data_IF_251877628409
#
_entry.id   IF_251877628409
#
_cell.length_a   1.000
_cell.length_b   1.000
_cell.length_c   1.000
_cell.angle_alpha   90.00
_cell.angle_beta   90.00
_cell.angle_gamma   90.00
#
_symmetry.space_group_name_H-M   'P 1'
#
loop_
_entity.id
_entity.type
_entity.pdbx_description
1 polymer ?
#
# COMPACT_ATOMS: atom_id res chain seq x y z
N UNK A 1 22.73 -38.16 33.71
CA UNK A 1 21.57 -37.05 33.64
C UNK A 1 21.61 -37.10 32.20
N UNK A 2 21.50 -38.12 31.13
CA UNK A 2 21.84 -37.92 30.14
C UNK A 2 20.69 -38.45 28.95
N UNK A 3 19.37 -38.54 29.60
CA UNK A 3 18.23 -38.81 28.58
C UNK A 3 17.19 -37.45 28.43
N UNK A 4 16.93 -37.21 29.36
CA UNK A 4 15.67 -36.55 29.98
C UNK A 4 16.50 -35.13 29.73
N UNK A 5 17.47 -34.49 30.05
CA UNK A 5 17.91 -33.34 29.14
C UNK A 5 17.69 -33.15 27.70
N UNK A 6 18.27 -34.21 27.02
CA UNK A 6 18.01 -34.05 25.41
C UNK A 6 16.84 -34.23 24.87
N UNK A 7 15.98 -34.63 25.22
CA UNK A 7 14.36 -34.84 25.17
C UNK A 7 14.03 -33.33 25.01
N UNK A 8 14.27 -32.89 26.26
CA UNK A 8 13.05 -31.33 26.49
C UNK A 8 14.29 -30.16 25.64
N UNK A 9 15.39 -30.39 25.30
CA UNK A 9 15.96 -29.46 24.52
C UNK A 9 15.73 -29.76 23.16
N UNK A 10 15.37 -30.55 22.70
CA UNK A 10 14.69 -31.10 21.34
C UNK A 10 12.82 -30.84 21.17
N UNK A 11 12.65 -30.79 22.29
CA UNK A 11 11.19 -30.34 22.71
C UNK A 11 10.87 -28.56 22.33
N UNK A 12 11.68 -28.36 22.90
CA UNK A 12 11.85 -26.58 23.08
C UNK A 12 12.13 -26.51 21.72
N UNK A 13 13.31 -26.88 21.05
CA UNK A 13 13.60 -26.68 19.35
C UNK A 13 12.87 -26.66 18.67
N UNK A 14 12.08 -27.77 18.61
CA UNK A 14 11.09 -28.14 17.22
C UNK A 14 9.61 -27.02 17.88
N UNK A 15 9.32 -26.64 19.14
CA UNK A 15 8.66 -25.32 19.27
C UNK A 15 8.75 -24.36 18.75
N UNK A 16 10.28 -24.14 18.59
CA UNK A 16 10.43 -22.73 17.84
C UNK A 16 10.61 -22.60 16.23
N UNK A 17 10.10 -23.93 15.77
CA UNK A 17 10.46 -24.27 14.26
C UNK A 17 9.02 -24.19 14.15
N UNK A 18 7.53 -24.26 14.81
CA UNK A 18 6.65 -24.73 14.73
C UNK A 18 5.40 -23.59 14.52
N UNK A 19 5.88 -22.39 14.42
CA UNK A 19 4.75 -21.13 14.08
C UNK A 19 5.17 -19.63 13.63
N UNK A 20 5.42 -20.31 12.46
CA UNK A 20 5.56 -19.01 11.34
C UNK A 20 4.56 -19.60 10.23
N UNK A 21 3.54 -19.67 10.44
CA UNK A 21 2.59 -19.40 9.56
C UNK A 21 2.01 -17.72 9.55
N UNK A 22 3.12 -17.08 8.88
CA UNK A 22 3.02 -15.55 9.08
C UNK A 22 1.44 -16.07 7.88
N UNK A 23 0.13 -15.29 8.30
CA UNK A 23 -0.61 -14.40 7.78
C UNK A 23 0.11 -13.31 7.24
N UNK A 24 0.63 -13.15 6.22
CA UNK A 24 0.75 -11.44 5.87
C UNK A 24 -0.69 -10.96 5.46
N UNK A 25 -0.59 -9.84 6.84
CA UNK A 25 -2.22 -9.31 6.41
C UNK A 25 -2.11 -8.00 4.96
N UNK A 26 -2.41 -8.75 3.92
CA UNK A 26 -2.15 -7.55 3.13
C UNK A 26 -3.95 -7.06 3.15
N UNK A 27 -3.55 -5.86 3.82
CA UNK A 27 -4.65 -4.84 3.50
C UNK A 27 -4.99 -3.67 2.02
N UNK A 28 -6.07 -3.85 1.61
CA UNK A 28 -6.31 -3.19 0.52
C UNK A 28 -6.38 -1.62 0.89
N UNK A 29 -5.98 -0.71 0.58
CA UNK A 29 -5.94 0.40 1.24
C UNK A 29 -7.04 1.35 0.61
N UNK A 30 -6.98 1.25 -0.82
CA UNK A 30 -7.80 1.66 -1.96
C UNK A 30 -7.93 0.74 -2.91
N UNK A 31 -9.23 1.03 -3.70
CA UNK A 31 -9.42 0.33 -4.78
C UNK A 31 -9.92 0.89 -6.09
N UNK A 32 -9.20 1.87 -7.39
CA UNK A 32 -10.40 2.28 -8.07
C UNK A 32 -10.37 1.05 -9.05
N UNK A 33 -9.74 -0.18 -9.59
CA UNK A 33 -9.86 -0.86 -10.14
C UNK A 33 -9.03 -2.13 -10.06
N UNK A 34 -9.56 -3.16 -10.99
CA UNK A 34 -8.90 -4.48 -10.89
C UNK A 34 -7.03 -4.07 -10.76
N UNK A 35 -7.04 -3.36 -11.79
CA UNK A 35 -5.35 -2.44 -12.66
C UNK A 35 -5.22 -1.35 -11.56
N UNK A 36 -6.11 -0.49 -10.70
CA UNK A 36 -5.47 0.84 -9.91
C UNK A 36 -6.05 0.24 -8.57
N UNK A 37 -5.27 0.19 -7.38
CA UNK A 37 -4.99 0.44 -6.60
C UNK A 37 -3.92 0.68 -5.59
N UNK A 38 -4.60 0.36 -4.37
CA UNK A 38 -3.33 0.91 -3.17
C UNK A 38 -3.48 -0.30 -1.93
N UNK A 39 -2.10 -1.30 -1.60
CA UNK A 39 -1.92 -1.96 -0.85
C UNK A 39 -1.00 -1.83 -0.01
N UNK A 40 -1.03 -2.05 1.41
CA UNK A 40 -0.17 -2.52 2.12
C UNK A 40 -0.21 -4.00 2.99
N UNK A 41 0.87 -4.70 3.26
CA UNK A 41 1.21 -6.00 3.60
C UNK A 41 2.31 -5.36 5.11
N UNK A 42 1.85 -6.30 6.20
CA UNK A 42 2.71 -6.22 7.43
C UNK A 42 2.77 -7.46 7.60
N UNK A 43 3.43 -8.43 7.95
CA UNK A 43 3.41 -9.41 8.94
C UNK A 43 3.22 -9.78 10.09
N UNK A 44 2.26 -10.58 10.60
CA UNK A 44 1.62 -10.49 11.81
C UNK A 44 2.34 -11.64 12.90
N UNK A 45 3.84 -11.33 12.62
CA UNK A 45 5.65 -11.86 13.62
C UNK A 45 5.46 -10.78 14.45
N UNK A 46 5.77 -11.48 15.07
CA UNK A 46 6.52 -10.66 16.68
C UNK A 46 8.02 -9.66 15.74
N UNK A 47 8.56 -10.39 15.16
CA UNK A 47 9.86 -10.44 13.98
C UNK A 47 9.49 -9.13 13.22
N UNK A 48 8.15 -9.12 12.60
CA UNK A 48 7.93 -8.95 11.20
C UNK A 48 8.17 -6.79 11.87
N UNK A 49 9.32 -6.57 10.91
CA UNK A 49 9.76 -5.17 11.15
C UNK A 49 9.33 -4.52 9.71
N UNK A 50 9.31 -5.32 8.63
CA UNK A 50 8.92 -4.75 7.35
C UNK A 50 7.48 -4.58 7.13
N UNK A 51 7.44 -3.46 6.54
CA UNK A 51 6.44 -3.17 5.56
C UNK A 51 6.60 -2.95 3.96
N UNK A 52 5.38 -3.48 3.28
CA UNK A 52 5.37 -4.03 1.98
C UNK A 52 4.60 -3.41 1.30
N UNK A 53 4.25 -2.42 0.35
CA UNK A 53 3.49 -1.25 -0.19
C UNK A 53 3.85 -1.88 -1.84
N UNK A 54 2.57 -1.93 -1.75
CA UNK A 54 1.91 -1.72 -3.80
C UNK A 54 1.31 -0.72 -3.76
N UNK A 55 1.71 0.08 -4.83
CA UNK A 55 0.45 0.73 -5.52
C UNK A 55 0.65 0.54 -7.28
N UNK A 56 -0.85 0.49 -7.81
CA UNK A 56 -0.76 0.41 -9.23
C UNK A 56 -1.93 1.33 -9.60
N UNK A 57 -1.15 1.70 -11.02
CA UNK A 57 -2.27 3.01 -11.93
C UNK A 57 -2.19 2.45 -13.11
N UNK A 58 -3.64 2.48 -13.73
CA UNK A 58 -3.86 2.05 -15.20
C UNK A 58 -4.02 3.09 -15.96
N UNK A 59 -3.52 3.77 -16.88
CA UNK A 59 -4.21 5.19 -17.77
C UNK A 59 -5.66 4.48 -18.03
N UNK A 60 -6.25 3.78 -18.66
CA UNK A 60 -7.39 3.67 -19.10
C UNK A 60 -8.54 3.07 -18.66
N UNK A 61 -8.35 3.18 -17.25
CA UNK A 61 -9.23 3.34 -15.94
C UNK A 61 -9.85 4.49 -15.78
N UNK A 62 -11.35 4.39 -15.56
CA UNK A 62 -12.38 5.52 -15.41
C UNK A 62 -12.50 5.80 -14.38
N UNK A 63 -13.03 7.26 -14.00
CA UNK A 63 -13.75 7.42 -13.08
C UNK A 63 -14.78 8.45 -13.60
N UNK A 64 -16.26 8.91 -13.07
CA UNK A 64 -16.35 10.13 -12.80
C UNK A 64 -15.84 11.04 -12.05
N UNK A 65 -15.66 12.04 -11.93
CA UNK A 65 -14.91 12.77 -11.06
C UNK A 65 -15.78 14.24 -10.87
N UNK A 66 -16.42 15.05 -10.25
CA UNK A 66 -17.21 16.47 -10.39
C UNK A 66 -17.75 16.38 -11.53
N UNK A 67 -18.93 15.59 -12.30
CA UNK A 67 -19.00 15.51 -13.52
C UNK A 67 -18.38 15.30 -14.73
N UNK A 68 -16.79 14.83 -14.54
CA UNK A 68 -16.04 14.96 -15.89
C UNK A 68 -15.81 13.10 -15.79
N UNK A 69 -15.02 12.75 -16.62
CA UNK A 69 -14.68 11.72 -17.00
C UNK A 69 -13.03 11.82 -16.56
N UNK A 70 -12.36 11.30 -15.45
CA UNK A 70 -10.93 11.29 -15.00
C UNK A 70 -10.39 9.97 -15.55
N UNK A 71 -9.01 9.81 -15.72
CA UNK A 71 -8.14 8.94 -15.29
C UNK A 71 -7.11 9.03 -13.68
N UNK A 72 -6.84 8.24 -13.72
CA UNK A 72 -6.01 7.73 -12.25
C UNK A 72 -3.98 8.89 -12.86
N UNK A 73 -4.19 9.92 -12.55
CA UNK A 73 -2.87 10.25 -13.20
C UNK A 73 -1.90 9.98 -12.04
N UNK A 74 -2.21 9.95 -10.73
CA UNK A 74 -0.97 9.34 -9.82
C UNK A 74 -1.93 8.75 -8.74
N UNK A 75 -1.20 7.38 -8.28
CA UNK A 75 -1.72 6.68 -6.94
C UNK A 75 -0.35 6.38 -6.05
N UNK A 76 -0.75 7.28 -5.26
CA UNK A 76 0.62 7.14 -3.97
C UNK A 76 0.21 6.56 -2.70
N UNK A 77 0.85 5.79 -2.31
CA UNK A 77 1.35 5.71 -0.96
C UNK A 77 2.51 6.33 -0.36
N UNK A 78 2.46 6.54 1.18
CA UNK A 78 3.02 7.09 1.88
C UNK A 78 3.28 6.28 3.45
N UNK A 79 4.22 5.80 3.54
CA UNK A 79 4.69 4.95 5.19
C UNK A 79 5.32 6.22 5.84
N UNK A 80 4.86 6.31 7.09
CA UNK A 80 4.97 7.31 8.32
C UNK A 80 5.34 6.29 9.26
N UNK A 81 7.44 6.39 9.18
CA UNK A 81 7.89 5.67 10.07
C UNK A 81 8.24 6.88 11.42
N UNK A 82 7.20 7.12 12.42
CA UNK A 82 7.57 7.77 13.26
C UNK A 82 8.04 9.08 12.92
N UNK A 83 7.82 10.17 11.77
CA UNK A 83 7.96 11.53 11.39
C UNK A 83 8.75 10.93 9.78
N UNK A 84 9.22 10.51 9.56
CA UNK A 84 10.12 9.71 8.40
C UNK A 84 9.15 9.52 7.14
N UNK A 85 8.72 10.26 6.41
CA UNK A 85 7.64 9.42 5.07
C UNK A 85 8.75 8.99 4.25
N UNK A 86 8.22 7.40 3.77
CA UNK A 86 8.60 7.41 2.61
C UNK A 86 7.53 6.65 1.62
N UNK A 87 7.69 7.79 0.34
CA UNK A 87 6.50 7.80 -0.34
C UNK A 87 6.81 6.85 -1.40
N UNK A 88 5.74 6.11 -1.80
CA UNK A 88 5.72 5.55 -3.81
C UNK A 88 4.60 5.87 -4.44
N UNK A 89 4.52 6.43 -5.81
CA UNK A 89 4.07 6.64 -6.42
C UNK A 89 3.85 5.71 -8.00
N UNK A 90 2.73 4.94 -8.35
CA UNK A 90 2.41 4.94 -9.79
C UNK A 90 1.75 6.06 -10.77
N UNK A 91 2.25 6.48 -11.53
CA UNK A 91 2.07 7.09 -12.96
C UNK A 91 1.80 6.01 -13.72
N UNK A 92 0.54 6.15 -14.38
CA UNK A 92 0.15 5.56 -16.18
C UNK A 92 1.11 6.39 -17.28
N UNK A 93 1.67 5.56 -17.90
CA UNK A 93 2.25 5.87 -19.43
C UNK A 93 1.54 6.63 -19.85
N UNK A 94 0.23 7.02 -20.14
CA UNK A 94 -0.51 7.93 -20.72
C UNK A 94 -2.27 7.45 -20.32
N UNK A 95 -2.97 8.59 -20.53
CA UNK A 95 -4.64 8.50 -20.47
C UNK A 95 -4.96 7.30 -20.79
N UNK A 96 -4.80 6.73 -21.97
CA UNK A 96 -5.38 5.67 -22.63
C UNK A 96 -4.22 4.11 -22.64
N UNK A 97 -3.44 3.95 -21.72
CA UNK A 97 -2.58 2.90 -21.55
C UNK A 97 -3.27 1.81 -20.98
N UNK A 98 -3.55 1.16 -21.19
CA UNK A 98 -4.51 0.04 -20.65
C UNK A 98 -3.43 -1.27 -20.00
N UNK A 99 -2.02 -0.61 -20.13
CA UNK A 99 -0.82 -1.29 -19.37
C UNK A 99 -0.72 -0.92 -17.48
N UNK A 100 -0.85 -1.26 -16.67
CA UNK A 100 -0.47 -0.97 -15.25
C UNK A 100 1.03 -0.36 -15.04
N UNK A 101 0.84 0.66 -14.40
CA UNK A 101 2.05 0.57 -14.26
C UNK A 101 2.37 0.36 -12.38
N UNK A 102 3.14 -0.44 -11.85
CA UNK A 102 3.30 -1.19 -10.91
C UNK A 102 4.07 -0.82 -9.89
N UNK A 103 4.28 -0.23 -8.58
CA UNK A 103 5.51 -0.08 -7.94
C UNK A 103 5.62 -0.25 -6.38
N UNK A 104 6.48 -1.07 -5.91
CA UNK A 104 6.47 -1.47 -4.36
C UNK A 104 7.35 -0.61 -3.86
N UNK A 105 7.33 -0.71 -2.56
CA UNK A 105 8.34 -0.59 -1.67
C UNK A 105 7.76 -1.32 -0.36
N UNK A 106 9.14 -0.77 0.23
CA UNK A 106 9.68 -1.85 1.16
C UNK A 106 10.24 -0.79 2.40
N UNK A 107 9.77 -0.72 3.53
CA UNK A 107 9.53 0.32 4.39
C UNK A 107 9.86 -0.54 6.19
N UNK A 108 11.26 -0.25 6.39
CA UNK A 108 11.59 -0.70 7.59
C UNK A 108 11.10 -0.03 9.26
N UNK A 109 10.57 -0.54 9.99
CA UNK A 109 9.84 -0.21 11.29
C UNK A 109 10.77 0.02 12.29
N UNK A 110 10.75 0.95 13.10
CA UNK A 110 11.95 1.42 14.23
C UNK A 110 11.37 0.57 15.13
N UNK A 111 12.70 -0.54 16.05
CA UNK A 111 12.44 -1.15 16.91
C UNK A 111 12.04 -0.98 17.98
N UNK A 112 10.74 0.12 18.20
CA UNK A 112 11.02 1.16 19.76
C UNK A 112 9.47 1.21 20.45
N UNK A 113 9.20 1.65 21.75
CA UNK A 113 7.85 1.69 22.41
C UNK A 113 7.15 2.93 21.69
N UNK A 114 7.46 3.53 20.82
CA UNK A 114 7.28 4.54 20.11
C UNK A 114 6.07 4.74 19.54
N UNK A 115 5.34 5.92 18.66
CA UNK A 115 4.46 5.47 17.88
C UNK A 115 4.80 4.30 16.40
N UNK A 116 3.34 4.04 16.23
CA UNK A 116 3.53 2.42 15.20
C UNK A 116 3.74 3.61 14.10
N UNK A 117 4.53 2.67 12.65
CA UNK A 117 4.14 2.83 11.77
C UNK A 117 3.10 3.39 11.09
N UNK A 118 2.67 3.67 10.57
CA UNK A 118 1.56 4.53 9.79
C UNK A 118 1.44 4.44 8.04
N UNK A 119 -0.04 4.24 7.30
CA UNK A 119 0.17 3.96 6.12
C UNK A 119 -0.98 5.32 5.62
N UNK A 120 -0.67 6.23 4.25
CA UNK A 120 -1.59 7.07 3.62
C UNK A 120 -1.59 6.77 2.78
N UNK A 121 -2.54 7.16 1.52
CA UNK A 121 -2.83 6.83 0.48
C UNK A 121 -3.49 7.95 -0.23
N UNK A 122 -2.76 8.44 -1.29
CA UNK A 122 -3.24 9.50 -2.12
C UNK A 122 -3.77 9.78 -3.72
N UNK A 123 -5.10 9.71 -4.10
CA UNK A 123 -4.90 9.82 -5.58
C UNK A 123 -5.17 11.44 -6.51
N UNK A 124 -4.41 10.90 -7.56
CA UNK A 124 -4.76 12.12 -8.14
C UNK A 124 -5.52 11.71 -9.50
N UNK A 125 -6.58 12.96 -9.62
CA UNK A 125 -6.89 12.23 -11.60
C UNK A 125 -7.04 13.84 -12.05
N UNK A 126 -6.91 13.64 -13.65
CA UNK A 126 -6.47 14.01 -14.47
C UNK A 126 -7.83 14.17 -15.27
N UNK A 127 -8.73 15.06 -15.68
CA UNK A 127 -9.47 14.67 -17.06
C UNK A 127 -8.98 13.90 -18.31
N UNK A 128 -10.06 13.44 -18.68
CA UNK A 128 -10.27 12.57 -20.14
C UNK A 128 -10.20 13.61 -21.35
N UNK A 129 -9.77 13.58 -22.27
CA UNK A 129 -10.01 14.93 -23.30
C UNK A 129 -11.55 14.36 -23.95
N UNK A 130 -12.54 15.44 -24.26
CA UNK A 130 -13.68 15.03 -24.42
C UNK A 130 -14.98 15.54 -23.23
N UNK A 131 -14.15 15.66 -21.98
CA UNK A 131 -14.81 15.59 -20.87
C UNK A 131 -15.64 16.83 -20.19
N UNK A 132 -16.29 17.09 -20.99
CA UNK A 132 -17.01 18.90 -21.36
C UNK A 132 -18.13 18.67 -19.96
N UNK A 133 -17.85 19.11 -18.69
CA UNK A 133 -18.79 19.98 -17.63
C UNK A 133 -18.51 21.35 -17.92
N UNK A 134 -19.70 22.40 -18.66
CA UNK A 134 -19.79 23.51 -18.88
C UNK A 134 -19.25 24.36 -18.01
N UNK A 135 -17.91 25.13 -17.92
CA UNK A 135 -16.85 25.97 -16.88
C UNK A 135 -16.65 25.12 -15.35
N UNK A 136 -15.48 25.09 -14.93
CA UNK A 136 -14.24 25.87 -14.70
C UNK A 136 -12.76 25.42 -14.65
N UNK A 137 -11.84 25.86 -14.94
CA UNK A 137 -10.35 25.42 -14.62
C UNK A 137 -9.95 23.72 -14.86
N UNK A 138 -8.86 23.98 -15.73
CA UNK A 138 -7.84 22.91 -16.32
C UNK A 138 -7.31 23.13 -14.87
N UNK A 139 -7.57 22.39 -13.87
CA UNK A 139 -6.90 21.98 -12.53
C UNK A 139 -6.73 20.90 -12.16
N UNK A 140 -5.92 20.41 -11.69
CA UNK A 140 -5.37 18.68 -11.55
C UNK A 140 -6.24 18.70 -10.01
N UNK A 141 -7.40 18.99 -9.69
CA UNK A 141 -8.00 18.99 -8.26
C UNK A 141 -8.91 18.32 -7.66
N UNK A 142 -8.19 16.87 -7.83
CA UNK A 142 -9.25 15.73 -6.46
C UNK A 142 -7.58 15.14 -5.82
N UNK A 143 -7.40 15.16 -5.06
CA UNK A 143 -7.03 14.47 -3.72
C UNK A 143 -7.80 13.54 -3.00
N UNK A 144 -8.31 12.06 -3.38
CA UNK A 144 -8.54 11.67 -2.59
C UNK A 144 -7.73 10.66 -1.47
N UNK A 145 -7.56 11.29 -0.14
CA UNK A 145 -6.45 10.69 0.45
C UNK A 145 -7.24 10.12 1.47
N UNK A 146 -6.95 8.77 2.23
CA UNK A 146 -7.44 7.88 3.84
C UNK A 146 -6.21 8.07 4.56
N UNK A 147 -6.66 8.28 5.42
CA UNK A 147 -5.49 7.95 6.91
C UNK A 147 -6.21 6.53 7.30
N UNK A 148 -5.11 5.29 7.37
CA UNK A 148 -5.63 4.09 7.89
C UNK A 148 -4.26 3.80 8.97
N UNK A 149 -4.47 3.96 10.55
CA UNK A 149 -3.17 3.09 10.96
C UNK A 149 -3.05 1.30 10.35
N UNK A 150 -2.23 1.52 9.85
CA UNK A 150 -1.90 -0.11 9.72
C UNK A 150 -1.42 -0.85 11.13
N UNK A 151 -2.50 -1.21 12.40
CA UNK A 151 -1.81 -1.91 13.11
C UNK A 151 -1.55 -3.15 13.12
#
# INVERSE_FOLDING_TARGET
MNKIFKVMTIACAISVLSTSVSYAKVTRLWTGSDASYVESEHGDSFWADMYYGTVSARGSDRVIHNGRYCYYSEVRLTYNVQGKLYPVAARPTSKNSSRPVVKKIEVRDKWNIGPKTTAKYSINNAPVDGSTVNSIGNNVDTFISGNIVVE
#
